data_IF_487082971975
#
_entry.id   IF_487082971975
#
_cell.length_a   1.000
_cell.length_b   1.000
_cell.length_c   1.000
_cell.angle_alpha   90.00
_cell.angle_beta   90.00
_cell.angle_gamma   90.00
#
_symmetry.space_group_name_H-M   'P 1'
#
loop_
_entity.id
_entity.type
_entity.pdbx_description
1 polymer ?
#
# COMPACT_ATOMS: atom_id res chain seq x y z
N UNK A 1 -12.96 46.70 63.92
CA UNK A 1 -13.31 46.17 62.85
C UNK A 1 -13.38 46.82 61.39
N UNK A 2 -12.98 46.42 60.17
CA UNK A 2 -12.98 46.74 58.85
C UNK A 2 -11.65 47.73 58.40
N UNK A 3 -11.66 48.04 57.36
CA UNK A 3 -11.62 46.86 56.30
C UNK A 3 -10.57 46.34 56.00
N UNK A 4 -10.18 45.11 55.18
CA UNK A 4 -8.86 45.14 54.17
C UNK A 4 -9.38 45.15 53.11
N UNK A 5 -8.49 45.65 52.42
CA UNK A 5 -8.69 46.02 50.77
C UNK A 5 -8.56 45.01 50.07
N UNK A 6 -9.05 43.67 49.92
CA UNK A 6 -8.86 42.99 48.87
C UNK A 6 -8.79 43.40 47.44
N UNK A 7 -7.45 44.07 46.89
CA UNK A 7 -7.26 43.95 45.63
C UNK A 7 -7.52 42.37 44.92
N UNK A 8 -8.39 42.51 43.80
CA UNK A 8 -8.91 41.34 43.28
C UNK A 8 -7.44 41.27 42.38
N UNK A 9 -6.83 39.78 42.07
CA UNK A 9 -5.43 40.01 41.23
C UNK A 9 -6.29 39.68 39.93
N UNK A 10 -7.80 39.13 39.72
CA UNK A 10 -7.97 38.73 38.77
C UNK A 10 -8.78 39.45 37.01
N UNK A 11 -8.77 40.62 38.03
CA UNK A 11 -9.37 41.81 36.74
C UNK A 11 -8.96 42.17 36.03
N UNK A 12 -8.68 41.91 34.84
CA UNK A 12 -8.38 42.43 33.64
C UNK A 12 -9.02 43.29 32.76
N UNK A 13 -8.49 44.85 33.10
CA UNK A 13 -9.67 45.77 32.25
C UNK A 13 -9.42 45.74 30.62
N UNK A 14 -10.53 46.14 30.06
CA UNK A 14 -10.78 46.55 28.23
C UNK A 14 -9.37 47.04 27.65
N UNK A 15 -8.90 48.41 28.94
CA UNK A 15 -8.08 49.14 28.54
C UNK A 15 -6.68 48.58 28.42
N UNK A 16 -6.28 47.91 29.49
CA UNK A 16 -5.01 47.10 29.35
C UNK A 16 -5.02 45.91 28.69
N UNK A 17 -5.86 45.33 27.85
CA UNK A 17 -5.86 44.31 26.85
C UNK A 17 -5.48 45.02 25.82
N UNK A 18 -5.87 46.18 25.30
CA UNK A 18 -5.74 47.23 23.70
C UNK A 18 -3.95 47.61 24.38
N UNK A 19 -3.94 47.67 25.03
CA UNK A 19 -2.39 48.12 25.71
C UNK A 19 -1.47 46.78 25.84
N UNK A 20 -1.58 45.68 25.87
CA UNK A 20 -0.97 44.91 25.73
C UNK A 20 -0.83 44.60 24.23
N UNK A 21 -1.87 44.31 23.80
CA UNK A 21 -1.87 44.51 21.97
C UNK A 21 -0.99 45.43 21.20
N UNK A 22 -1.04 46.67 21.49
CA UNK A 22 -0.15 47.65 21.12
C UNK A 22 0.97 47.58 21.40
N UNK A 23 1.76 46.89 22.66
CA UNK A 23 3.22 46.05 22.98
C UNK A 23 3.51 45.17 21.94
N UNK A 24 2.58 44.62 22.13
CA UNK A 24 3.03 42.85 21.59
C UNK A 24 3.62 43.49 19.93
N UNK A 25 2.27 43.93 19.46
CA UNK A 25 2.63 44.65 17.83
C UNK A 25 4.12 45.44 17.76
N UNK A 26 3.86 46.34 19.10
CA UNK A 26 5.34 46.90 18.60
C UNK A 26 6.48 46.44 18.61
N UNK A 27 6.45 45.19 19.67
CA UNK A 27 7.76 44.46 20.04
C UNK A 27 7.81 43.66 18.70
N UNK A 28 6.48 43.01 17.86
CA UNK A 28 7.20 41.96 16.68
C UNK A 28 7.17 42.38 15.46
N UNK A 29 7.30 44.20 15.47
CA UNK A 29 7.47 45.23 14.44
C UNK A 29 9.20 45.56 14.75
N UNK A 30 9.73 45.37 15.94
CA UNK A 30 10.84 45.88 16.18
C UNK A 30 11.99 44.37 16.40
N UNK A 31 11.21 43.75 16.15
CA UNK A 31 12.05 42.09 15.74
C UNK A 31 11.72 41.60 14.11
N UNK A 32 10.98 42.39 13.38
CA UNK A 32 11.15 42.08 11.89
C UNK A 32 12.02 41.71 11.60
N UNK A 33 13.41 41.88 11.53
CA UNK A 33 14.51 41.07 10.99
C UNK A 33 14.97 39.93 11.27
N UNK A 34 14.62 39.67 12.76
CA UNK A 34 14.57 38.31 13.03
C UNK A 34 13.31 37.05 12.53
N UNK A 35 12.47 37.70 12.84
CA UNK A 35 11.08 37.14 12.53
C UNK A 35 11.77 36.48 11.01
N UNK A 36 12.17 37.23 9.55
CA UNK A 36 12.33 37.66 8.24
C UNK A 36 13.32 36.36 8.52
N UNK A 37 15.14 36.59 9.21
CA UNK A 37 15.74 35.37 9.06
C UNK A 37 15.15 34.00 9.38
N UNK A 38 14.41 33.74 10.52
CA UNK A 38 13.91 32.81 11.05
C UNK A 38 12.67 32.10 9.92
N UNK A 39 12.06 33.40 9.25
CA UNK A 39 11.43 32.65 8.63
C UNK A 39 12.22 32.18 7.14
N UNK A 40 12.97 32.84 6.78
CA UNK A 40 14.01 32.35 5.72
C UNK A 40 14.40 30.97 5.82
N UNK A 41 15.16 31.41 6.99
CA UNK A 41 15.70 29.31 7.44
C UNK A 41 14.67 28.57 7.24
N UNK A 42 13.73 29.18 7.52
CA UNK A 42 12.11 27.95 7.85
C UNK A 42 11.73 27.65 6.34
N UNK A 43 11.96 28.28 5.60
CA UNK A 43 11.77 28.39 4.60
C UNK A 43 12.58 27.64 3.41
N UNK A 44 13.64 27.71 3.86
CA UNK A 44 14.64 27.39 2.90
C UNK A 44 14.65 25.67 3.16
N UNK A 45 14.40 25.08 4.67
CA UNK A 45 14.65 23.86 5.21
C UNK A 45 13.25 23.05 4.65
N UNK A 46 12.37 23.99 4.70
CA UNK A 46 10.99 23.61 3.83
C UNK A 46 11.42 23.14 2.58
N UNK A 47 12.11 24.03 1.46
CA UNK A 47 11.98 23.79 0.20
C UNK A 47 13.02 22.26 -0.17
N UNK A 48 14.30 22.39 1.13
CA UNK A 48 15.06 21.53 0.52
C UNK A 48 14.20 20.15 1.07
N UNK A 49 13.80 19.71 1.98
CA UNK A 49 12.81 19.19 2.67
C UNK A 49 11.91 18.45 1.62
N UNK A 50 11.13 19.47 0.59
CA UNK A 50 10.52 19.36 -0.56
C UNK A 50 11.07 18.69 -1.28
N UNK A 51 11.87 19.24 -1.78
CA UNK A 51 12.67 18.77 -3.10
C UNK A 51 13.48 17.02 -2.71
N UNK A 52 13.71 16.93 -1.85
CA UNK A 52 14.38 15.44 -1.17
C UNK A 52 13.48 14.54 -1.17
N UNK A 53 12.20 14.79 -1.14
CA UNK A 53 10.97 13.78 -0.68
C UNK A 53 10.24 13.45 -1.95
N UNK A 54 10.91 12.27 -2.66
CA UNK A 54 9.86 11.96 -3.93
C UNK A 54 8.79 11.22 -3.91
N UNK A 55 8.18 12.01 -4.80
CA UNK A 55 6.36 11.55 -4.68
C UNK A 55 6.10 10.24 -4.52
N UNK A 56 5.18 9.84 -3.82
CA UNK A 56 4.57 8.49 -3.21
C UNK A 56 3.55 8.22 -4.34
N UNK A 57 3.31 6.97 -5.19
CA UNK A 57 2.18 7.28 -5.96
C UNK A 57 1.33 5.81 -5.16
N UNK A 58 -0.21 5.55 -5.11
CA UNK A 58 -0.82 4.97 -4.68
C UNK A 58 -1.31 4.61 -5.89
N UNK A 59 -1.62 3.45 -6.46
CA UNK A 59 -2.93 2.70 -7.37
C UNK A 59 -3.96 1.80 -6.44
N UNK A 60 -5.65 2.39 -6.55
CA UNK A 60 -6.53 1.54 -5.85
C UNK A 60 -7.67 1.16 -7.00
N UNK A 61 -7.73 0.05 -6.45
CA UNK A 61 -8.73 -0.92 -7.23
C UNK A 61 -9.50 -1.32 -5.66
N UNK A 62 -10.80 -1.18 -5.90
CA UNK A 62 -12.02 -1.57 -5.10
C UNK A 62 -13.18 -2.26 -5.61
N UNK A 63 -13.14 -3.40 -5.20
CA UNK A 63 -14.41 -4.35 -6.51
C UNK A 63 -15.33 -4.98 -4.71
N UNK A 64 -16.62 -5.46 -5.46
CA UNK A 64 -17.77 -6.25 -4.73
C UNK A 64 -17.26 -7.85 -4.81
N UNK A 65 -17.03 -8.30 -4.13
CA UNK A 65 -17.31 -9.91 -3.80
C UNK A 65 -18.49 -10.43 -3.75
N UNK A 66 -19.14 -10.90 -4.95
CA UNK A 66 -20.51 -11.80 -4.63
C UNK A 66 -20.00 -13.19 -3.59
N UNK A 67 -21.07 -13.03 -2.71
CA UNK A 67 -21.26 -13.98 -1.30
C UNK A 67 -22.26 -14.97 -1.82
N UNK A 68 -22.04 -16.13 -2.02
CA UNK A 68 -23.23 -16.94 -1.92
C UNK A 68 -23.66 -17.34 -0.57
N UNK A 69 -24.19 -16.06 0.19
CA UNK A 69 -24.50 -16.94 1.41
C UNK A 69 -25.97 -16.85 1.32
N UNK A 70 -26.26 -18.01 1.05
CA UNK A 70 -27.50 -18.59 0.94
C UNK A 70 -27.36 -20.03 1.76
N UNK A 71 -27.16 -19.55 3.54
CA UNK A 71 -27.64 -20.87 3.99
C UNK A 71 -26.39 -20.88 5.62
N UNK A 72 -27.06 -21.08 6.35
CA UNK A 72 -26.31 -21.15 8.37
C UNK A 72 -24.93 -22.46 7.88
N UNK A 73 -25.66 -23.57 6.69
CA UNK A 73 -24.45 -24.49 6.58
C UNK A 73 -23.42 -24.52 5.96
N UNK A 74 -22.89 -23.23 5.30
CA UNK A 74 -22.08 -23.07 4.55
C UNK A 74 -20.91 -21.94 5.53
N UNK A 75 -21.10 -21.87 6.90
CA UNK A 75 -19.91 -21.72 7.25
C UNK A 75 -19.51 -23.02 8.37
N UNK A 76 -19.89 -23.60 8.44
CA UNK A 76 -19.24 -25.18 9.24
C UNK A 76 -18.68 -25.96 8.15
N UNK A 77 -18.81 -25.99 6.90
CA UNK A 77 -18.37 -26.69 6.10
C UNK A 77 -16.78 -25.87 5.26
N UNK A 78 -15.98 -24.72 5.69
CA UNK A 78 -15.17 -24.13 5.69
C UNK A 78 -13.86 -24.61 6.53
N UNK A 79 -14.62 -24.95 8.18
CA UNK A 79 -13.95 -25.32 9.09
C UNK A 79 -14.17 -26.85 9.06
N UNK A 80 -14.83 -27.76 8.51
CA UNK A 80 -14.58 -29.26 8.10
C UNK A 80 -13.79 -30.04 6.89
N UNK A 81 -13.82 -29.07 5.94
CA UNK A 81 -12.86 -28.94 4.60
C UNK A 81 -11.21 -28.64 5.83
N UNK A 82 -11.19 -27.66 6.46
CA UNK A 82 -9.40 -27.80 7.35
C UNK A 82 -9.31 -29.15 8.10
N UNK A 83 -10.43 -29.81 8.73
CA UNK A 83 -10.19 -30.62 9.50
C UNK A 83 -10.33 -31.98 8.68
N UNK A 84 -10.15 -31.87 7.70
CA UNK A 84 -9.70 -32.98 6.06
C UNK A 84 -11.38 -33.87 6.23
N UNK A 85 -12.22 -33.56 6.50
CA UNK A 85 -13.83 -34.54 6.76
C UNK A 85 -14.24 -33.75 5.62
N UNK A 86 -14.20 -34.92 4.48
CA UNK A 86 -14.60 -34.14 3.05
C UNK A 86 -16.49 -34.82 3.11
N UNK A 87 -17.43 -33.89 4.08
CA UNK A 87 -18.52 -34.19 3.90
C UNK A 87 -19.39 -33.84 2.46
N UNK A 88 -19.65 -34.59 1.54
CA UNK A 88 -20.39 -34.35 0.36
C UNK A 88 -20.03 -33.34 -0.43
N UNK A 89 -19.06 -33.11 -1.28
CA UNK A 89 -19.42 -32.61 -2.25
C UNK A 89 -19.12 -30.89 -2.43
N UNK A 90 -18.39 -30.36 -1.83
CA UNK A 90 -17.76 -28.69 -1.55
C UNK A 90 -16.41 -28.21 -1.82
N UNK A 91 -15.38 -28.97 -2.45
CA UNK A 91 -14.30 -28.98 -1.81
C UNK A 91 -13.31 -27.40 -1.95
N UNK A 92 -13.93 -26.21 -2.48
CA UNK A 92 -13.09 -24.95 -2.84
C UNK A 92 -13.85 -23.88 -2.49
N UNK A 93 -14.79 -23.93 -1.35
CA UNK A 93 -15.99 -22.79 -1.31
C UNK A 93 -14.71 -21.64 -0.43
N UNK A 94 -13.78 -22.91 0.56
CA UNK A 94 -13.08 -22.08 1.95
C UNK A 94 -12.20 -20.90 1.13
N UNK A 95 -11.75 -20.87 -0.02
CA UNK A 95 -10.44 -20.28 -0.07
C UNK A 95 -10.65 -18.67 -0.88
N UNK A 96 -11.94 -18.35 -1.22
CA UNK A 96 -12.60 -17.42 -1.77
C UNK A 96 -13.81 -16.63 -0.69
N UNK A 97 -13.82 -17.51 0.39
CA UNK A 97 -14.63 -16.59 1.51
C UNK A 97 -14.14 -16.16 2.63
N UNK A 98 -14.76 -14.91 2.63
CA UNK A 98 -14.45 -14.18 3.88
C UNK A 98 -13.10 -13.67 3.95
N UNK A 99 -11.91 -13.65 4.79
CA UNK A 99 -10.50 -13.12 4.48
C UNK A 99 -10.14 -13.98 3.91
N UNK A 100 -9.82 -14.80 3.48
CA UNK A 100 -9.11 -15.76 2.51
C UNK A 100 -8.49 -15.68 0.83
N UNK A 101 -9.54 -14.79 0.74
CA UNK A 101 -9.40 -13.76 -0.35
C UNK A 101 -8.17 -12.83 -0.28
N UNK A 102 -8.11 -11.98 0.90
CA UNK A 102 -7.06 -10.84 1.61
C UNK A 102 -5.83 -11.74 0.93
N UNK A 103 -5.80 -12.43 1.82
CA UNK A 103 -4.70 -14.07 1.86
C UNK A 103 -4.13 -14.29 0.34
N UNK A 104 -5.11 -14.69 -0.77
CA UNK A 104 -4.61 -15.12 -1.72
C UNK A 104 -4.08 -13.90 -2.31
N UNK A 105 -4.48 -13.35 -2.69
CA UNK A 105 -3.85 -11.28 -3.36
C UNK A 105 -2.25 -11.22 -2.67
N UNK A 106 -2.13 -11.72 -1.50
CA UNK A 106 -0.75 -11.57 -0.69
C UNK A 106 0.05 -12.96 -0.84
N UNK A 107 -0.63 -14.14 -1.60
CA UNK A 107 -0.06 -15.21 -1.91
C UNK A 107 1.30 -15.20 -2.86
N UNK A 108 2.51 -16.03 -2.63
CA UNK A 108 3.74 -15.89 -3.49
C UNK A 108 3.05 -16.15 -5.52
N UNK A 109 2.63 -16.81 -5.39
CA UNK A 109 1.46 -17.22 -6.60
C UNK A 109 1.16 -16.36 -7.15
N UNK A 110 0.20 -15.31 -6.44
CA UNK A 110 -0.75 -14.58 -7.34
C UNK A 110 0.07 -13.23 -8.07
N UNK A 111 1.14 -12.79 -6.79
CA UNK A 111 1.77 -11.79 -6.61
C UNK A 111 2.99 -12.24 -7.83
N UNK A 112 3.60 -13.27 -8.04
CA UNK A 112 4.40 -13.68 -8.98
C UNK A 112 3.94 -13.58 -10.46
N UNK A 113 2.64 -14.06 -10.32
CA UNK A 113 2.25 -14.64 -12.03
C UNK A 113 1.92 -12.81 -12.51
N UNK A 114 1.21 -12.00 -11.26
CA UNK A 114 1.14 -10.76 -11.95
C UNK A 114 2.59 -10.03 -12.36
N UNK A 115 3.51 -10.12 -11.81
CA UNK A 115 5.12 -9.78 -12.15
C UNK A 115 5.80 -10.29 -12.71
N UNK A 116 5.57 -11.87 -13.48
CA UNK A 116 5.72 -12.14 -14.80
C UNK A 116 5.01 -12.15 -15.90
N UNK A 117 3.75 -10.77 -15.61
CA UNK A 117 3.10 -10.74 -17.06
C UNK A 117 3.77 -9.75 -17.98
N UNK A 118 3.05 -10.28 -18.95
CA UNK A 118 3.96 -9.04 -20.35
C UNK A 118 3.10 -7.81 -20.44
N UNK A 119 4.11 -6.92 -20.32
CA UNK A 119 3.07 -5.21 -20.09
C UNK A 119 3.96 -4.36 -21.42
N UNK A 120 3.53 -3.67 -22.54
CA UNK A 120 3.56 -3.01 -23.73
C UNK A 120 3.88 -1.56 -22.98
N UNK A 121 4.79 -1.21 -23.00
CA UNK A 121 5.52 -0.16 -22.54
C UNK A 121 6.41 0.76 -23.86
N UNK A 122 5.97 1.85 -23.88
CA UNK A 122 6.31 2.70 -24.95
C UNK A 122 6.39 1.53 -26.52
N UNK A 123 5.49 0.52 -27.06
CA UNK A 123 5.46 -0.11 -27.73
C UNK A 123 6.26 -1.18 -27.44
N UNK A 124 7.07 -1.35 -26.77
CA UNK A 124 7.63 -2.63 -26.50
C UNK A 124 7.09 -3.85 -25.18
N UNK A 125 7.27 -5.09 -25.61
CA UNK A 125 6.61 -5.64 -24.48
C UNK A 125 7.42 -5.94 -23.77
N UNK A 126 8.11 -6.10 -22.09
CA UNK A 126 8.56 -6.28 -21.64
C UNK A 126 7.92 -7.61 -20.00
N UNK A 127 8.30 -7.78 -19.17
CA UNK A 127 7.93 -8.65 -18.04
C UNK A 127 7.91 -6.95 -17.13
N UNK A 128 6.48 -7.35 -16.13
CA UNK A 128 6.28 -6.09 -15.39
C UNK A 128 7.39 -6.00 -14.18
N UNK A 129 8.05 -7.47 -13.57
CA UNK A 129 9.20 -7.20 -12.96
C UNK A 129 10.46 -6.59 -13.43
N UNK A 130 11.09 -6.75 -14.32
CA UNK A 130 11.76 -6.04 -15.24
C UNK A 130 11.83 -4.34 -14.97
N UNK A 131 10.29 -4.01 -14.79
CA UNK A 131 10.02 -2.52 -15.12
C UNK A 131 10.65 -2.34 -13.10
N UNK A 132 9.99 -3.34 -12.34
CA UNK A 132 10.30 -3.10 -10.78
C UNK A 132 11.76 -3.05 -10.41
N UNK A 133 12.61 -4.11 -11.15
CA UNK A 133 13.77 -3.95 -11.16
C UNK A 133 14.92 -2.71 -11.53
N UNK A 134 14.29 -2.34 -12.79
CA UNK A 134 14.36 -1.28 -13.38
C UNK A 134 14.69 -0.13 -12.63
N UNK A 135 13.44 0.16 -11.84
CA UNK A 135 13.34 1.92 -11.24
C UNK A 135 13.89 1.88 -9.70
N UNK A 136 14.07 0.20 -9.22
CA UNK A 136 14.92 0.44 -7.72
C UNK A 136 15.83 0.40 -7.91
N UNK A 137 16.76 0.21 -9.12
CA UNK A 137 18.30 -0.09 -9.30
C UNK A 137 19.06 -1.49 -8.64
N UNK A 138 17.94 -2.16 -8.67
CA UNK A 138 18.48 -3.74 -8.31
C UNK A 138 19.57 -4.49 -8.65
N UNK A 139 19.40 -4.53 -10.16
CA UNK A 139 20.89 -4.80 -10.57
C UNK A 139 22.18 -4.57 -10.43
N UNK A 140 22.06 -3.26 -9.69
CA UNK A 140 23.12 -2.56 -10.06
C UNK A 140 23.73 -2.83 -8.30
N UNK A 141 22.87 -3.11 -7.41
CA UNK A 141 22.54 -3.49 -5.74
C UNK A 141 23.05 -5.14 -6.42
N UNK A 142 22.49 -5.69 -7.16
CA UNK A 142 22.88 -7.41 -6.97
C UNK A 142 24.14 -7.93 -7.73
N UNK A 143 24.90 -6.92 -8.59
CA UNK A 143 26.26 -6.68 -8.86
C UNK A 143 27.38 -6.66 -8.39
N UNK A 144 26.80 -6.31 -6.79
CA UNK A 144 27.75 -6.39 -5.66
C UNK A 144 27.74 -7.88 -5.25
N UNK A 145 27.08 -8.64 -5.84
CA UNK A 145 26.73 -10.43 -5.60
C UNK A 145 27.39 -11.16 -6.76
N UNK A 146 28.37 -11.70 -7.01
CA UNK A 146 28.58 -12.55 -7.88
C UNK A 146 27.55 -13.33 -8.86
N UNK A 147 26.76 -13.83 -7.68
CA UNK A 147 25.84 -14.83 -8.07
C UNK A 147 24.36 -14.15 -8.99
N UNK A 148 24.02 -12.40 -8.54
CA UNK A 148 22.90 -12.05 -8.82
C UNK A 148 23.63 -10.95 -10.29
N UNK A 149 24.62 -10.72 -10.21
CA UNK A 149 24.82 -9.79 -11.29
C UNK A 149 24.60 -9.86 -12.95
N UNK A 150 24.52 -11.30 -13.31
CA UNK A 150 23.69 -12.05 -14.32
C UNK A 150 22.19 -12.32 -14.71
N UNK A 151 21.58 -12.16 -13.87
CA UNK A 151 19.87 -12.64 -13.98
C UNK A 151 19.26 -12.01 -14.58
N UNK A 152 18.43 -12.19 -15.49
CA UNK A 152 18.07 -11.10 -16.34
C UNK A 152 16.17 -12.47 -16.22
N UNK A 153 15.25 -11.85 -16.38
CA UNK A 153 13.86 -12.36 -16.59
C UNK A 153 12.96 -11.91 -18.11
N UNK A 154 12.72 -13.51 -18.90
CA UNK A 154 12.72 -12.96 -20.68
C UNK A 154 11.08 -13.68 -20.32
N UNK A 155 10.52 -13.64 -21.08
CA UNK A 155 8.89 -14.80 -21.08
C UNK A 155 9.08 -15.84 -21.54
N UNK A 156 10.39 -16.04 -22.30
CA UNK A 156 10.93 -17.60 -23.04
C UNK A 156 11.41 -18.72 -21.44
N UNK A 157 11.27 -17.96 -20.35
CA UNK A 157 12.07 -18.99 -19.44
C UNK A 157 11.14 -19.71 -18.55
N UNK A 158 11.03 -21.19 -19.51
CA UNK A 158 10.25 -22.16 -18.76
C UNK A 158 10.86 -22.32 -17.43
N UNK A 159 11.93 -22.63 -17.41
CA UNK A 159 12.60 -22.79 -16.13
C UNK A 159 13.42 -21.44 -15.95
N UNK A 160 12.79 -20.89 -14.23
CA UNK A 160 13.90 -19.96 -13.81
C UNK A 160 14.19 -20.83 -12.79
N UNK A 161 15.78 -20.63 -12.54
CA UNK A 161 16.97 -20.62 -11.97
C UNK A 161 17.09 -20.30 -10.26
N UNK A 162 17.45 -20.99 -9.60
CA UNK A 162 17.37 -21.02 -8.32
C UNK A 162 17.70 -19.22 -8.05
N UNK A 163 18.70 -18.65 -8.53
CA UNK A 163 19.07 -17.17 -8.70
C UNK A 163 17.50 -16.29 -8.79
N UNK A 164 17.15 -16.33 -9.61
CA UNK A 164 15.84 -16.23 -9.87
C UNK A 164 14.59 -16.21 -9.16
N UNK A 165 14.44 -17.63 -9.02
CA UNK A 165 13.78 -17.77 -8.11
C UNK A 165 13.95 -16.78 -6.49
N UNK A 166 15.11 -16.96 -5.59
CA UNK A 166 15.60 -16.49 -4.69
C UNK A 166 15.15 -15.28 -4.60
N UNK A 167 15.24 -14.25 -6.03
CA UNK A 167 15.30 -12.91 -6.45
C UNK A 167 13.41 -12.55 -6.71
N UNK A 168 12.75 -13.14 -6.78
CA UNK A 168 11.45 -13.20 -7.06
C UNK A 168 10.77 -13.43 -5.54
N UNK A 169 11.47 -14.16 -4.89
CA UNK A 169 10.83 -15.03 -3.42
C UNK A 169 11.32 -13.03 -2.70
N UNK A 170 12.35 -12.82 -2.93
CA UNK A 170 12.90 -11.18 -2.16
C UNK A 170 11.80 -10.28 -2.86
N UNK A 171 11.60 -10.06 -3.76
CA UNK A 171 10.13 -8.75 -4.25
C UNK A 171 9.39 -9.32 -3.67
N UNK A 172 8.69 -10.33 -3.68
CA UNK A 172 7.37 -10.82 -3.57
C UNK A 172 7.30 -10.28 -1.88
N UNK A 173 8.59 -11.02 -1.15
CA UNK A 173 8.69 -10.50 0.64
C UNK A 173 8.18 -9.05 0.88
N UNK A 174 9.29 -8.24 -0.34
CA UNK A 174 9.29 -7.00 -0.42
C UNK A 174 7.58 -6.00 -0.56
N UNK A 175 7.08 -6.68 -1.06
CA UNK A 175 5.84 -6.18 -2.25
C UNK A 175 4.83 -6.72 -0.91
N UNK A 176 4.63 -7.46 -0.47
CA UNK A 176 3.77 -8.04 1.01
C UNK A 176 4.35 -6.76 2.45
N UNK A 177 5.07 -6.64 2.42
CA UNK A 177 5.72 -6.36 3.50
C UNK A 177 5.25 -4.56 3.62
N UNK A 178 5.41 -3.94 1.76
CA UNK A 178 5.47 -2.53 1.96
C UNK A 178 5.01 -1.80 0.98
N UNK A 179 4.31 -2.80 -0.09
CA UNK A 179 3.62 -2.01 -1.26
C UNK A 179 2.56 -2.68 -1.60
N UNK A 180 1.48 -3.36 -1.22
CA UNK A 180 0.72 -4.19 -1.31
C UNK A 180 -0.28 -3.93 0.27
N UNK A 181 -1.28 -3.04 0.01
CA UNK A 181 -1.98 -3.69 1.00
C UNK A 181 -3.60 -4.09 1.02
N UNK A 182 -3.63 -4.99 0.73
CA UNK A 182 -5.01 -5.39 0.47
C UNK A 182 -6.28 -5.60 1.97
N UNK A 183 -7.80 -4.94 1.86
CA UNK A 183 -8.16 -4.55 3.21
C UNK A 183 -9.42 -4.68 2.47
N UNK A 184 -10.63 -4.62 3.99
CA UNK A 184 -12.02 -4.27 3.75
C UNK A 184 -11.90 -3.75 4.63
N UNK A 185 -12.33 -2.19 4.06
CA UNK A 185 -12.93 -0.87 4.42
C UNK A 185 -13.85 -0.68 5.68
N UNK A 186 -15.03 -1.70 5.05
CA UNK A 186 -16.44 -2.01 6.77
C UNK A 186 -16.06 -3.01 5.84
N UNK A 187 -16.16 -3.70 7.13
CA UNK A 187 -16.33 -5.05 8.05
C UNK A 187 -17.83 -5.53 7.44
N UNK A 188 -18.62 -5.10 7.19
CA UNK A 188 -20.08 -5.16 6.98
C UNK A 188 -20.47 -5.48 5.30
N UNK A 189 -19.41 -4.80 4.68
CA UNK A 189 -19.66 -5.26 2.97
C UNK A 189 -18.56 -5.16 3.11
N UNK A 190 -18.71 -6.20 1.64
CA UNK A 190 -18.25 -7.08 0.71
C UNK A 190 -17.32 -6.64 0.12
N UNK A 191 -16.66 -5.41 0.40
CA UNK A 191 -15.91 -4.35 -0.53
C UNK A 191 -14.28 -4.74 -0.01
N UNK A 192 -13.64 -5.04 -1.09
CA UNK A 192 -12.44 -5.12 -0.67
C UNK A 192 -11.32 -4.03 -1.78
N UNK A 193 -10.60 -3.61 -1.31
CA UNK A 193 -9.56 -2.61 -1.67
C UNK A 193 -8.42 -3.04 -1.85
N UNK A 194 -7.64 -2.84 -2.93
CA UNK A 194 -6.10 -3.12 -3.09
C UNK A 194 -5.20 -2.07 -3.24
N UNK A 195 -4.40 -1.79 -2.26
CA UNK A 195 -3.70 -0.47 -2.76
C UNK A 195 -2.37 -1.07 -2.74
N UNK A 196 -1.42 -0.08 -4.07
CA UNK A 196 0.05 -0.26 -4.63
C UNK A 196 0.43 1.02 -4.54
N UNK A 197 1.51 0.81 -3.53
CA UNK A 197 2.20 2.19 -2.96
C UNK A 197 4.13 1.93 -3.69
N UNK A 198 3.80 2.69 -4.49
CA UNK A 198 5.32 2.80 -4.75
C UNK A 198 5.67 4.08 -5.65
N UNK A 199 7.47 4.66 -5.61
CA UNK A 199 8.00 5.69 -5.97
C UNK A 199 7.00 5.90 -7.68
N UNK A 200 7.29 4.97 -8.11
CA UNK A 200 6.83 4.80 -9.62
C UNK A 200 5.47 4.80 -10.02
N UNK A 201 4.88 6.10 -10.46
CA UNK A 201 3.20 6.01 -10.96
C UNK A 201 2.85 4.91 -12.00
N UNK A 202 3.72 4.55 -12.74
CA UNK A 202 3.79 3.31 -13.95
C UNK A 202 3.40 1.84 -13.22
N UNK A 203 4.28 1.55 -12.57
CA UNK A 203 4.39 0.46 -11.56
C UNK A 203 3.22 0.54 -10.66
N UNK A 204 2.76 1.30 -10.01
CA UNK A 204 1.82 1.45 -9.05
C UNK A 204 1.02 0.73 -9.48
N UNK A 205 0.14 1.94 -11.17
CA UNK A 205 -0.83 1.56 -11.46
C UNK A 205 -0.82 -0.02 -12.29
N UNK A 206 0.14 -0.21 -13.35
CA UNK A 206 0.50 -1.73 -13.91
C UNK A 206 0.26 -2.55 -13.30
N UNK A 207 1.09 -2.76 -11.57
CA UNK A 207 0.94 -4.03 -10.70
C UNK A 207 -0.73 -4.48 -10.80
N UNK A 208 -0.75 -3.27 -9.78
CA UNK A 208 -2.42 -2.76 -9.23
C UNK A 208 -3.64 -3.84 -10.28
N UNK A 209 -3.59 -3.26 -11.60
CA UNK A 209 -4.30 -3.87 -12.58
C UNK A 209 -4.18 -5.04 -12.55
N UNK A 210 -2.36 -5.28 -12.91
CA UNK A 210 -2.35 -7.40 -13.36
C UNK A 210 -2.75 -7.90 -11.97
N UNK A 211 -2.61 -7.56 -10.96
CA UNK A 211 -2.72 -8.61 -9.76
C UNK A 211 -4.08 -9.37 -9.94
N UNK A 212 -4.70 -7.62 -9.87
CA UNK A 212 -6.57 -7.28 -9.62
C UNK A 212 -6.81 -8.77 -10.77
N UNK A 213 -6.27 -8.43 -12.23
CA UNK A 213 -6.83 -9.23 -12.91
C UNK A 213 -6.65 -10.85 -12.87
N UNK A 214 -4.98 -10.74 -12.38
CA UNK A 214 -4.47 -12.31 -12.09
C UNK A 214 -5.42 -12.77 -10.83
N UNK A 215 -5.90 -12.54 -10.16
CA UNK A 215 -6.83 -13.05 -9.01
C UNK A 215 -8.03 -13.03 -9.22
N UNK A 216 -8.27 -12.62 -10.02
CA UNK A 216 -10.22 -12.43 -10.92
C UNK A 216 -10.15 -13.84 -11.59
N UNK A 217 -8.80 -13.74 -12.12
CA UNK A 217 -8.81 -15.31 -13.34
C UNK A 217 -8.78 -15.99 -12.91
N UNK A 218 -8.02 -16.00 -11.89
CA UNK A 218 -7.78 -17.70 -10.88
C UNK A 218 -8.92 -17.61 -10.58
N UNK A 219 -10.04 -16.93 -9.68
CA UNK A 219 -10.96 -17.15 -9.20
C UNK A 219 -12.17 -17.73 -10.06
N UNK A 220 -11.88 -17.12 -11.21
CA UNK A 220 -12.71 -17.43 -12.06
C UNK A 220 -12.95 -18.64 -13.02
N UNK A 221 -11.46 -18.95 -13.27
CA UNK A 221 -10.61 -20.59 -13.37
C UNK A 221 -11.62 -21.51 -12.52
N UNK A 222 -11.24 -21.20 -11.23
CA UNK A 222 -11.71 -22.52 -10.15
C UNK A 222 -13.08 -22.31 -9.76
N UNK A 223 -14.00 -21.42 -10.31
CA UNK A 223 -15.24 -21.59 -10.00
C UNK A 223 -15.71 -22.54 -11.25
N UNK A 224 -15.97 -22.10 -12.59
CA UNK A 224 -15.55 -22.62 -13.90
C UNK A 224 -15.82 -24.27 -13.88
N UNK A 225 -14.31 -25.39 -13.53
CA UNK A 225 -13.44 -26.09 -13.70
C UNK A 225 -14.66 -26.92 -12.49
N UNK A 226 -15.62 -26.58 -11.86
CA UNK A 226 -16.28 -26.99 -10.54
C UNK A 226 -18.13 -27.45 -11.38
N UNK A 227 -18.48 -26.18 -12.42
CA UNK A 227 -19.26 -26.10 -12.92
C UNK A 227 -19.22 -27.76 -13.67
N UNK A 228 -18.45 -27.93 -14.55
CA UNK A 228 -18.44 -29.18 -15.63
C UNK A 228 -17.69 -30.66 -15.06
N UNK A 229 -17.83 -30.37 -13.03
CA UNK A 229 -17.52 -31.85 -12.94
C UNK A 229 -18.88 -31.91 -11.66
#
# INVERSE_FOLDING_TARGET
MEELNTQNPDEISLKEIIQKLRSARSYIASKWLTILFGGLLGGLLGLAYAYIKKPVYTATSTFVLEDNKSGGLSQYAGLASLAGINIGGSGAGGVFQGDNILELYKSRTMIEQALLSPVVINGHSNLLINLYINYNHLQEKWQKDQKAARVSFNENSKNFTRAQDSIITDIVKTINDKILTVTKPDKKLNIIQVDVVSKNELFSKIFNDRLVQTVNNFYAQTKTKKSYQ
#
